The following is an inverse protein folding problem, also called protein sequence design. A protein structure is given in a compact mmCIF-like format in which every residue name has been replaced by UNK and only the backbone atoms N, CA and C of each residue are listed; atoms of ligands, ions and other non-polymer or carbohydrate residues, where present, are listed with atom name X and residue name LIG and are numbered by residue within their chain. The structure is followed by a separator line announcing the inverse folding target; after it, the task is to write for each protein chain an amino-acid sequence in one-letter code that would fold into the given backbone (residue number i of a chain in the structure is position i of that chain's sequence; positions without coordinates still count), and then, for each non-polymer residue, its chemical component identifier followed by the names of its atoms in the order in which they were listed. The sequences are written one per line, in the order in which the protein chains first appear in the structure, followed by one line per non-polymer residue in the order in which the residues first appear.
data_IF_559130523570
#
_entry.id   IF_559130523570
#
_cell.length_a   1.000
_cell.length_b   1.000
_cell.length_c   1.000
_cell.angle_alpha   90.00
_cell.angle_beta   90.00
_cell.angle_gamma   90.00
#
_symmetry.space_group_name_H-M   'P 1'
#
loop_
_entity.id
_entity.type
_entity.pdbx_description
1 polymer ?
#
# COMPACT_ATOMS: atom_id res chain seq x y z
N UNK A 1 -61.75 27.63 -26.71
CA UNK A 1 -60.43 26.51 -27.92
C UNK A 1 -59.95 26.67 -26.34
N UNK A 2 -59.89 25.60 -25.57
CA UNK A 2 -59.21 25.68 -24.04
C UNK A 2 -57.90 24.49 -24.20
N UNK A 3 -56.52 25.66 -23.93
CA UNK A 3 -55.34 24.32 -24.68
C UNK A 3 -55.17 24.10 -22.78
N UNK A 4 -55.12 23.38 -22.55
CA UNK A 4 -54.58 22.25 -21.18
C UNK A 4 -53.03 22.30 -21.33
N UNK A 5 -52.65 22.83 -20.89
CA UNK A 5 -51.23 22.86 -20.15
C UNK A 5 -51.14 21.30 -19.44
N UNK A 6 -50.16 20.49 -19.69
CA UNK A 6 -49.56 19.52 -18.95
C UNK A 6 -49.17 19.93 -17.23
N UNK A 7 -49.17 19.66 -16.22
CA UNK A 7 -48.56 20.39 -15.65
C UNK A 7 -47.38 19.11 -15.19
N UNK A 8 -46.36 18.89 -15.29
CA UNK A 8 -45.01 17.79 -15.20
C UNK A 8 -45.03 18.75 -14.16
N UNK A 9 -45.43 17.07 -12.60
CA UNK A 9 -44.99 17.08 -11.39
C UNK A 9 -43.73 17.46 -11.43
N UNK A 10 -43.16 17.90 -10.12
CA UNK A 10 -41.68 18.47 -9.94
C UNK A 10 -41.03 17.09 -8.98
N UNK A 11 -41.94 16.36 -8.54
CA UNK A 11 -41.59 15.44 -7.47
C UNK A 11 -40.96 14.34 -8.00
N UNK A 12 -40.79 13.42 -9.27
CA UNK A 12 -40.30 12.69 -9.65
C UNK A 12 -38.77 12.75 -9.76
N UNK A 13 -38.24 13.81 -10.16
CA UNK A 13 -37.05 14.27 -10.47
C UNK A 13 -36.10 15.05 -9.47
N UNK A 14 -36.89 15.12 -8.11
CA UNK A 14 -36.30 15.00 -6.35
C UNK A 14 -36.58 13.74 -5.85
N UNK A 15 -36.87 12.70 -6.19
CA UNK A 15 -37.03 11.44 -5.69
C UNK A 15 -35.85 10.68 -6.57
N UNK A 16 -35.70 10.90 -8.10
CA UNK A 16 -34.61 10.46 -8.79
C UNK A 16 -33.27 10.87 -8.05
N UNK A 17 -33.38 11.91 -7.84
CA UNK A 17 -31.69 12.68 -7.39
C UNK A 17 -31.70 12.11 -5.68
N UNK A 18 -32.56 11.76 -4.97
CA UNK A 18 -32.04 11.67 -3.83
C UNK A 18 -31.78 10.37 -3.56
N UNK A 19 -32.47 9.25 -4.64
CA UNK A 19 -32.08 7.99 -4.75
C UNK A 19 -30.35 7.83 -5.34
N UNK A 20 -30.25 8.67 -6.22
CA UNK A 20 -28.84 8.78 -6.62
C UNK A 20 -27.76 8.81 -5.76
N UNK A 21 -28.37 9.99 -4.34
CA UNK A 21 -27.37 10.45 -3.31
C UNK A 21 -27.28 9.41 -2.49
N UNK A 22 -28.54 8.28 -2.06
CA UNK A 22 -28.09 7.24 -1.27
C UNK A 22 -27.59 6.08 -1.53
N UNK A 23 -27.43 6.00 -3.02
CA UNK A 23 -26.57 4.95 -3.67
C UNK A 23 -25.19 5.33 -3.74
N UNK A 24 -24.62 6.72 -3.65
CA UNK A 24 -23.29 7.15 -3.60
C UNK A 24 -22.59 7.19 -2.26
N UNK A 25 -23.39 6.89 -1.45
CA UNK A 25 -22.55 6.96 0.41
C UNK A 25 -21.85 5.80 0.78
N UNK A 26 -21.71 4.22 -0.07
CA UNK A 26 -21.36 3.46 0.41
C UNK A 26 -20.14 2.87 -0.14
N UNK A 27 -19.00 3.64 -1.05
CA UNK A 27 -17.77 3.28 -1.21
C UNK A 27 -17.04 3.05 -0.77
N UNK A 28 -17.09 2.13 0.53
CA UNK A 28 -15.47 1.57 1.23
C UNK A 28 -14.64 1.35 0.39
N UNK A 29 -13.74 2.21 -0.10
CA UNK A 29 -12.73 2.34 -0.78
C UNK A 29 -11.16 1.12 0.00
N UNK A 30 -11.00 0.45 -1.08
CA UNK A 30 -9.49 0.03 -0.08
C UNK A 30 -8.75 0.88 0.86
N UNK A 31 -8.30 0.50 1.94
CA UNK A 31 -7.22 1.18 2.49
C UNK A 31 -6.01 0.81 3.09
N UNK A 32 -4.77 1.30 3.10
CA UNK A 32 -3.53 1.02 3.77
C UNK A 32 -3.41 1.97 4.64
N UNK A 33 -2.80 1.18 5.57
CA UNK A 33 -2.84 2.21 7.47
C UNK A 33 -0.93 1.90 7.08
N UNK A 34 -0.56 3.46 7.61
CA UNK A 34 0.99 2.45 7.80
C UNK A 34 1.68 3.24 9.56
N UNK A 35 1.88 2.31 10.49
CA UNK A 35 2.19 2.67 11.70
C UNK A 35 3.71 2.38 11.79
N UNK A 36 4.58 3.22 12.76
CA UNK A 36 6.14 3.33 12.23
C UNK A 36 6.58 4.77 12.83
N UNK A 37 7.61 5.10 13.16
CA UNK A 37 8.51 5.84 13.35
C UNK A 37 9.20 6.25 12.28
N UNK A 38 9.45 7.58 11.75
CA UNK A 38 10.60 7.86 10.95
C UNK A 38 12.07 7.30 11.91
N UNK A 39 12.92 6.88 10.47
CA UNK A 39 14.19 6.91 10.63
C UNK A 39 15.39 6.97 10.09
N UNK A 40 15.99 7.54 11.34
CA UNK A 40 17.57 7.90 10.48
C UNK A 40 18.59 7.01 11.10
N UNK A 41 19.53 6.97 9.62
CA UNK A 41 20.59 5.88 10.22
C UNK A 41 21.51 6.89 9.86
N UNK A 42 22.72 6.77 11.02
CA UNK A 42 24.12 7.32 11.48
C UNK A 42 25.01 6.44 10.35
N UNK A 43 25.76 7.22 10.02
CA UNK A 43 27.08 6.84 9.07
C UNK A 43 27.89 6.47 10.25
N UNK A 44 28.60 6.18 10.79
CA UNK A 44 30.00 6.67 11.59
C UNK A 44 31.07 7.07 11.02
N UNK A 45 31.94 7.64 11.10
CA UNK A 45 33.48 8.59 10.61
C UNK A 45 34.12 7.43 10.25
N UNK A 46 34.78 7.49 9.06
CA UNK A 46 35.69 6.67 8.59
C UNK A 46 37.09 7.19 8.95
N UNK A 47 37.90 6.97 9.69
CA UNK A 47 39.07 7.69 10.36
C UNK A 47 40.62 6.54 9.68
N UNK A 48 40.37 5.35 8.66
CA UNK A 48 41.40 5.25 8.26
C UNK A 48 41.72 5.10 7.01
N UNK A 49 42.48 6.06 6.27
CA UNK A 49 42.74 6.18 4.95
C UNK A 49 42.94 4.43 4.23
N UNK A 50 41.67 4.63 3.28
CA UNK A 50 42.00 2.79 1.87
C UNK A 50 40.64 2.44 2.31
N UNK A 51 40.05 2.68 3.77
CA UNK A 51 38.64 1.96 4.00
C UNK A 51 37.57 2.41 3.33
N UNK A 52 36.51 1.56 3.43
CA UNK A 52 34.76 2.63 2.29
C UNK A 52 34.05 1.76 3.87
N UNK A 53 32.98 2.16 4.11
CA UNK A 53 31.81 2.28 4.15
C UNK A 53 31.52 0.71 4.14
N UNK A 54 31.62 -0.58 5.59
CA UNK A 54 31.08 -2.07 5.33
C UNK A 54 29.77 -2.08 6.07
N UNK A 55 29.19 -2.84 5.14
CA UNK A 55 27.80 -3.17 5.62
C UNK A 55 26.62 -2.35 5.29
N UNK A 56 25.35 -2.38 5.75
CA UNK A 56 24.41 -2.25 5.35
C UNK A 56 23.49 -1.49 6.83
N UNK A 57 22.83 -1.11 6.73
CA UNK A 57 22.00 -0.14 7.75
C UNK A 57 20.43 -0.24 7.77
N UNK A 58 19.87 -1.29 8.79
CA UNK A 58 19.08 -1.41 8.93
C UNK A 58 18.19 -1.02 9.94
N UNK A 59 16.65 -0.31 9.80
CA UNK A 59 15.99 0.61 10.71
C UNK A 59 16.20 -0.32 12.06
N UNK A 60 15.92 -0.27 13.31
CA UNK A 60 15.83 -0.68 14.59
C UNK A 60 14.00 -0.88 15.05
N UNK A 61 13.34 -0.14 14.41
CA UNK A 61 11.86 -0.72 14.35
C UNK A 61 11.57 -0.97 13.15
N UNK A 62 10.55 -1.78 13.14
CA UNK A 62 9.43 -2.26 11.98
C UNK A 62 8.36 -1.36 11.62
N UNK A 63 8.47 -0.93 10.42
CA UNK A 63 6.90 -0.18 9.85
C UNK A 63 6.09 -1.28 10.36
N UNK A 64 4.63 -1.14 10.54
CA UNK A 64 3.69 -2.24 10.13
C UNK A 64 2.76 -1.17 9.66
N UNK A 65 2.55 -2.29 8.26
CA UNK A 65 1.26 -2.24 7.36
C UNK A 65 -0.27 -2.92 7.84
N UNK A 66 -1.40 -2.41 7.78
CA UNK A 66 -2.81 -2.84 7.87
C UNK A 66 -3.93 -2.10 6.94
N UNK A 67 -4.85 -2.69 6.88
CA UNK A 67 -6.16 -2.31 5.77
C UNK A 67 -7.03 -2.71 5.66
N UNK A 68 -8.16 -2.59 4.61
CA UNK A 68 -9.16 -3.24 4.29
C UNK A 68 -8.99 -2.92 2.73
N UNK A 69 -10.08 -4.46 2.31
CA UNK A 69 -9.81 -4.39 1.17
C UNK A 69 -11.91 -4.65 0.76
N UNK A 70 -12.29 -3.94 0.65
CA UNK A 70 -13.91 -3.79 0.30
C UNK A 70 -14.20 -5.59 -1.13
N UNK A 71 -15.53 -6.64 -1.11
CA UNK A 71 -15.71 -7.12 -1.67
C UNK A 71 -15.27 -6.39 -2.85
N UNK A 72 -16.35 -5.76 -2.94
CA UNK A 72 -16.37 -4.67 -4.41
C UNK A 72 -15.36 -4.35 -5.08
N UNK A 73 -14.08 -4.56 -4.70
CA UNK A 73 -12.78 -4.08 -4.93
C UNK A 73 -12.00 -5.74 -5.38
N UNK A 74 -12.45 -6.41 -4.64
CA UNK A 74 -12.02 -8.05 -5.06
C UNK A 74 -12.44 -8.61 -6.08
N UNK A 75 -13.95 -8.30 -6.41
CA UNK A 75 -14.47 -8.71 -7.69
C UNK A 75 -14.60 -8.29 -8.60
N UNK A 76 -14.04 -7.33 -8.73
CA UNK A 76 -13.45 -6.15 -9.75
C UNK A 76 -12.41 -7.03 -10.57
N UNK A 77 -11.61 -7.77 -9.91
CA UNK A 77 -10.11 -8.13 -10.62
C UNK A 77 -10.41 -9.50 -10.70
N UNK A 78 -10.24 -9.36 -12.37
CA UNK A 78 -10.05 -10.61 -12.57
C UNK A 78 -8.40 -12.25 -12.59
N UNK A 79 -8.23 -10.90 -11.41
CA UNK A 79 -7.06 -11.88 -11.27
C UNK A 79 -7.31 -12.25 -9.18
N UNK A 80 -8.27 -12.02 -8.82
CA UNK A 80 -8.18 -12.43 -7.26
C UNK A 80 -7.12 -11.92 -6.04
N UNK A 81 -6.89 -10.47 -6.59
CA UNK A 81 -5.99 -10.21 -5.05
C UNK A 81 -5.62 -8.86 -5.46
N UNK A 82 -5.03 -8.43 -4.43
CA UNK A 82 -4.26 -7.18 -4.12
C UNK A 82 -2.88 -7.04 -4.42
N UNK A 83 -1.80 -6.17 -4.83
CA UNK A 83 -0.87 -5.74 -4.45
C UNK A 83 -0.36 -4.58 -3.45
N UNK A 84 0.50 -4.83 -2.65
CA UNK A 84 0.83 -3.30 -1.81
C UNK A 84 2.03 -3.23 -2.91
N UNK A 85 2.24 -2.32 -3.31
CA UNK A 85 3.55 -1.73 -4.05
C UNK A 85 4.17 -0.61 -3.21
N UNK A 86 5.40 -0.41 -3.64
CA UNK A 86 6.11 0.27 -2.63
C UNK A 86 6.96 1.37 -3.81
N UNK A 87 7.31 3.08 -3.58
CA UNK A 87 7.88 4.01 -4.50
C UNK A 87 8.91 4.82 -3.44
N UNK A 88 10.07 5.27 -3.87
CA UNK A 88 10.46 5.93 -3.17
C UNK A 88 10.26 7.63 -3.88
N UNK A 89 9.67 8.47 -2.93
CA UNK A 89 9.47 9.81 -3.58
C UNK A 89 10.55 10.63 -2.76
N UNK A 90 11.97 10.41 -3.52
CA UNK A 90 13.06 11.51 -2.60
C UNK A 90 12.69 12.74 -2.62
N UNK A 91 13.67 13.59 -1.50
CA UNK A 91 13.29 14.95 -1.21
C UNK A 91 14.65 15.16 -1.22
N UNK A 92 15.43 14.85 -0.81
CA UNK A 92 17.19 15.06 -1.17
C UNK A 92 17.72 13.56 -0.94
N UNK A 93 17.64 12.82 -1.96
CA UNK A 93 18.04 11.48 -2.25
C UNK A 93 19.49 11.31 -3.06
N UNK A 94 20.70 10.59 -3.06
CA UNK A 94 21.89 10.61 -3.51
C UNK A 94 21.23 9.19 -4.70
N UNK A 95 21.55 9.16 -5.84
CA UNK A 95 21.18 8.30 -6.79
C UNK A 95 21.92 6.63 -6.30
N UNK A 96 23.27 6.91 -6.18
CA UNK A 96 24.04 5.64 -5.43
C UNK A 96 23.54 4.95 -4.24
N UNK A 97 22.66 5.75 -3.46
CA UNK A 97 22.48 5.10 -2.38
C UNK A 97 21.10 4.56 -2.48
N UNK A 98 20.71 3.24 -2.34
CA UNK A 98 19.82 2.06 -2.41
C UNK A 98 19.22 2.27 -0.93
N UNK A 99 17.74 2.17 -1.15
CA UNK A 99 17.13 1.53 -0.39
C UNK A 99 16.20 0.18 -0.27
N UNK A 100 16.28 -0.61 0.29
CA UNK A 100 15.52 -1.96 0.66
C UNK A 100 14.61 -1.95 1.09
N UNK A 101 13.46 -2.99 1.41
CA UNK A 101 12.53 -3.39 2.07
C UNK A 101 12.38 -4.94 2.03
N UNK A 102 12.06 -5.79 3.31
CA UNK A 102 11.59 -7.35 3.47
C UNK A 102 10.63 -6.95 4.23
N UNK A 103 9.03 -8.01 3.80
CA UNK A 103 8.41 -8.40 4.69
C UNK A 103 8.68 -9.02 5.64
N UNK A 104 7.86 -9.65 7.14
CA UNK A 104 8.13 -10.69 7.98
C UNK A 104 6.64 -9.88 8.34
N UNK A 105 5.67 -11.22 8.88
CA UNK A 105 4.52 -11.74 9.29
C UNK A 105 3.09 -11.36 8.76
N UNK A 106 2.40 -11.13 9.10
CA UNK A 106 1.29 -10.31 8.03
C UNK A 106 0.02 -11.49 7.79
N UNK A 107 -1.35 -10.94 8.03
CA UNK A 107 -2.14 -12.02 8.52
C UNK A 107 -3.48 -11.27 7.57
N UNK A 108 -4.54 -11.83 6.63
CA UNK A 108 -5.50 -11.60 6.14
C UNK A 108 -6.29 -12.39 6.67
N UNK A 109 -7.64 -11.82 7.30
CA UNK A 109 -9.07 -12.22 7.49
C UNK A 109 -10.41 -11.96 6.62
N UNK A 110 -10.72 -13.11 6.13
CA UNK A 110 -12.13 -12.71 5.50
C UNK A 110 -13.14 -12.61 6.51
N UNK A 111 -13.77 -11.23 6.07
CA UNK A 111 -15.18 -10.50 6.96
C UNK A 111 -16.48 -11.14 5.99
N UNK A 112 -17.27 -11.39 6.83
CA UNK A 112 -18.56 -11.88 6.09
C UNK A 112 -18.80 -13.88 6.11
N UNK A 113 -20.09 -14.06 5.00
CA UNK A 113 -20.28 -15.45 5.50
C UNK A 113 -19.49 -15.93 3.59
N UNK A 114 -18.17 -16.33 3.97
CA UNK A 114 -17.66 -17.35 2.80
C UNK A 114 -17.47 -18.18 2.84
N UNK A 115 -18.10 -19.69 2.35
CA UNK A 115 -17.80 -20.79 2.58
C UNK A 115 -16.36 -21.57 1.46
N UNK A 116 -15.61 -21.60 2.03
CA UNK A 116 -14.27 -22.51 1.42
C UNK A 116 -13.55 -21.36 1.05
N UNK A 117 -13.93 -19.72 1.61
CA UNK A 117 -12.74 -18.95 0.92
C UNK A 117 -11.33 -18.54 2.02
N UNK A 118 -10.14 -18.45 1.18
CA UNK A 118 -9.01 -18.35 1.95
C UNK A 118 -7.99 -17.26 1.35
N UNK A 119 -8.15 -16.52 2.31
CA UNK A 119 -7.02 -15.18 2.32
C UNK A 119 -5.31 -15.37 2.41
N UNK A 120 -4.30 -14.99 1.79
CA UNK A 120 -3.63 -15.24 2.35
C UNK A 120 -2.06 -13.85 1.54
N UNK A 121 -1.45 -13.22 2.36
CA UNK A 121 -0.46 -12.55 1.87
C UNK A 121 0.69 -13.59 1.79
N UNK A 122 1.31 -12.97 0.49
CA UNK A 122 2.39 -13.35 -0.40
C UNK A 122 3.65 -12.43 -0.86
N UNK A 123 4.85 -13.41 -0.83
CA UNK A 123 5.94 -12.46 -1.06
C UNK A 123 6.66 -11.73 0.12
N UNK A 124 7.89 -10.64 -0.85
CA UNK A 124 8.59 -10.66 0.22
C UNK A 124 9.57 -10.55 1.90
N UNK A 125 9.33 -11.80 2.25
CA UNK A 125 9.58 -12.05 3.30
C UNK A 125 10.93 -13.11 2.62
N UNK A 126 11.83 -13.43 1.43
CA UNK A 126 12.67 -13.99 1.42
C UNK A 126 14.07 -12.80 1.36
N UNK A 127 13.99 -11.84 0.49
CA UNK A 127 14.93 -11.25 0.49
C UNK A 127 14.69 -9.89 -0.24
N UNK A 128 15.48 -8.76 0.52
CA UNK A 128 15.12 -7.80 0.56
C UNK A 128 14.97 -7.32 -1.04
N UNK A 129 14.06 -6.27 -0.91
CA UNK A 129 13.66 -5.64 -2.10
C UNK A 129 13.98 -4.40 -2.65
N UNK A 130 14.65 -3.95 -3.59
CA UNK A 130 14.99 -2.25 -3.68
C UNK A 130 14.05 -1.37 -4.03
N UNK A 131 13.86 -0.37 -3.49
CA UNK A 131 12.49 0.67 -3.56
C UNK A 131 12.65 1.50 -4.72
N UNK A 132 12.27 1.50 -5.81
CA UNK A 132 12.96 2.44 -6.95
C UNK A 132 11.85 3.65 -6.94
N UNK A 133 12.97 4.57 -7.46
CA UNK A 133 12.22 5.98 -7.59
C UNK A 133 10.84 5.71 -8.89
N UNK A 134 11.46 5.35 -9.63
CA UNK A 134 10.81 5.38 -11.21
C UNK A 134 9.40 4.80 -11.55
N UNK A 135 9.42 3.37 -11.07
CA UNK A 135 8.66 2.91 -11.35
C UNK A 135 7.95 1.58 -9.73
N UNK A 136 7.07 1.34 -9.23
CA UNK A 136 6.97 0.53 -7.72
C UNK A 136 6.89 -1.12 -8.07
N UNK A 137 7.52 -1.03 -6.47
CA UNK A 137 7.86 -2.18 -6.50
C UNK A 137 7.21 -2.95 -5.99
N UNK A 138 6.76 -4.40 -6.14
CA UNK A 138 6.06 -5.09 -4.93
C UNK A 138 6.64 -5.39 -4.38
N UNK A 139 5.91 -5.48 -3.08
CA UNK A 139 6.54 -6.17 -1.67
C UNK A 139 6.09 -7.28 -1.69
N UNK A 140 4.31 -7.23 -1.74
CA UNK A 140 3.87 -8.43 -1.59
C UNK A 140 2.29 -8.50 -2.34
N UNK A 141 1.63 -9.92 -2.13
CA UNK A 141 0.21 -9.63 -2.68
C UNK A 141 -0.49 -10.36 -1.80
N UNK A 142 -1.87 -9.70 -1.66
CA UNK A 142 -3.02 -10.81 -1.18
C UNK A 142 -3.64 -11.08 -1.55
N UNK A 143 -3.67 -12.73 -1.68
CA UNK A 143 -4.40 -13.35 -2.70
C UNK A 143 -5.90 -13.76 -1.79
N UNK A 144 -6.61 -14.43 -2.95
CA UNK A 144 -7.74 -14.78 -2.18
C UNK A 144 -8.63 -15.72 -3.35
N UNK A 145 -8.97 -16.73 -2.17
CA UNK A 145 -9.43 -17.85 -3.04
C UNK A 145 -11.36 -18.09 -2.85
N UNK A 146 -12.23 -18.09 -3.67
CA UNK A 146 -13.50 -18.59 -3.37
C UNK A 146 -14.29 -17.03 -3.99
N UNK A 147 -15.65 -17.07 -3.71
CA UNK A 147 -16.30 -16.08 -4.39
C UNK A 147 -16.73 -15.06 -3.14
N UNK A 148 -16.49 -14.06 -2.67
CA UNK A 148 -16.95 -13.28 -2.01
C UNK A 148 -18.22 -12.49 -2.69
N UNK A 149 -19.15 -12.13 -1.91
CA UNK A 149 -19.94 -12.07 -1.92
C UNK A 149 -19.91 -9.95 -1.93
N UNK A 150 -20.91 -9.33 -2.21
CA UNK A 150 -20.35 -7.80 -2.42
C UNK A 150 -20.49 -7.38 -0.58
N UNK A 151 -21.22 -7.73 0.00
CA UNK A 151 -20.87 -7.61 1.76
C UNK A 151 -19.53 -8.10 2.36
N UNK A 152 -18.65 -8.98 1.64
CA UNK A 152 -17.81 -9.32 2.09
C UNK A 152 -16.57 -8.43 1.99
N UNK A 153 -15.60 -8.63 2.84
CA UNK A 153 -13.95 -7.80 2.34
C UNK A 153 -13.04 -8.54 2.99
N UNK A 154 -11.74 -8.39 3.03
CA UNK A 154 -10.73 -8.93 3.40
C UNK A 154 -9.93 -7.80 4.24
N UNK A 155 -9.76 -7.85 5.65
CA UNK A 155 -8.48 -7.31 6.45
C UNK A 155 -7.60 -7.91 6.37
N UNK A 156 -6.14 -6.88 6.26
CA UNK A 156 -4.79 -7.27 6.42
C UNK A 156 -4.31 -6.49 7.74
N UNK A 157 -3.50 -7.52 8.38
CA UNK A 157 -2.89 -6.74 9.35
C UNK A 157 -1.62 -6.87 9.91
N UNK A 158 -0.15 -6.74 10.79
CA UNK A 158 0.76 -7.21 11.09
C UNK A 158 1.49 -7.21 9.66
N UNK A 159 1.67 -6.99 8.75
CA UNK A 159 2.79 -6.50 7.69
C UNK A 159 3.82 -6.20 8.54
N UNK A 160 4.77 -6.30 9.09
CA UNK A 160 5.81 -5.92 9.02
C UNK A 160 7.31 -5.89 8.16
N UNK A 161 7.07 -4.50 8.19
CA UNK A 161 8.57 -4.03 7.17
C UNK A 161 9.21 -3.50 8.03
N UNK A 162 10.70 -4.77 7.18
CA UNK A 162 11.92 -3.46 8.09
C UNK A 162 12.97 -3.31 6.72
N UNK A 163 13.03 -2.03 6.59
CA UNK A 163 14.12 -1.36 5.79
C UNK A 163 15.52 -1.45 6.05
N UNK A 164 16.18 -1.22 4.84
CA UNK A 164 17.91 -1.16 4.93
C UNK A 164 18.28 -0.51 3.71
N UNK A 165 19.17 0.24 4.36
CA UNK A 165 20.16 1.04 3.56
C UNK A 165 21.76 0.25 3.16
N UNK A 166 21.54 0.76 1.85
CA UNK A 166 23.05 0.02 0.86
C UNK A 166 23.56 0.94 0.08
N UNK A 167 24.91 0.37 -0.53
CA UNK A 167 25.21 1.97 -1.68
C UNK A 167 25.86 3.02 -0.65
N UNK A 168 26.25 3.13 0.59
CA UNK A 168 26.81 3.92 1.20
C UNK A 168 28.14 3.47 1.21
N UNK A 169 29.12 4.84 0.45
CA UNK A 169 30.46 4.95 0.10
C UNK A 169 31.28 5.81 0.43
N UNK A 170 32.14 5.95 0.85
CA UNK A 170 33.01 7.05 0.84
C UNK A 170 32.94 8.14 -0.76
N UNK A 171 32.89 7.65 -1.88
CA UNK A 171 32.47 8.26 -3.11
C UNK A 171 31.35 9.47 -3.15
N UNK A 172 30.46 9.17 -1.81
CA UNK A 172 28.96 10.16 -1.88
C UNK A 172 29.13 11.50 -1.00
N UNK A 173 29.08 12.05 -1.10
CA UNK A 173 29.40 13.97 -0.06
C UNK A 173 28.70 13.32 1.20
N UNK A 174 29.37 14.23 2.30
CA UNK A 174 29.02 13.74 3.72
C UNK A 174 27.98 15.07 3.73
N UNK A 175 26.86 14.74 3.38
CA UNK A 175 25.33 15.47 3.70
C UNK A 175 24.66 15.02 4.32
N UNK A 176 23.19 15.87 4.83
CA UNK A 176 22.04 14.71 5.00
C UNK A 176 20.96 14.26 4.02
N UNK A 177 20.83 13.55 3.85
CA UNK A 177 20.11 12.23 2.37
C UNK A 177 18.76 12.30 3.39
N UNK A 178 17.92 12.41 2.39
CA UNK A 178 16.50 12.12 3.23
C UNK A 178 15.05 11.51 1.50
N UNK A 179 14.28 10.71 2.00
CA UNK A 179 13.36 10.10 1.18
C UNK A 179 12.09 9.77 1.95
N UNK A 180 11.11 9.57 1.52
CA UNK A 180 9.84 9.21 1.85
C UNK A 180 9.76 7.74 1.40
N UNK A 181 9.15 6.68 1.77
CA UNK A 181 8.27 5.49 1.14
C UNK A 181 6.68 5.82 0.95
N UNK A 182 6.33 5.58 -0.28
CA UNK A 182 4.82 5.31 -0.14
C UNK A 182 4.83 4.42 -0.14
N UNK A 183 3.61 3.83 0.08
CA UNK A 183 2.66 2.43 -0.21
C UNK A 183 2.05 2.25 -0.56
N UNK A 184 1.44 2.12 -2.06
CA UNK A 184 -0.02 1.65 -2.47
C UNK A 184 -0.76 0.27 -2.59
N UNK A 185 -2.17 0.22 -2.54
CA UNK A 185 -2.61 -0.84 -3.12
C UNK A 185 -3.22 -0.95 -3.93
N UNK A 186 -3.38 -1.92 -4.59
CA UNK A 186 -4.06 -1.91 -6.20
C UNK A 186 -4.25 -3.06 -6.55
N UNK A 187 -4.79 -3.34 -7.87
CA UNK A 187 -4.92 -4.51 -8.42
C UNK A 187 -4.08 -5.44 -8.50
N UNK A 188 -3.97 -6.72 -8.66
CA UNK A 188 -2.50 -7.97 -8.69
C UNK A 188 -2.74 -7.91 -10.47
#
# INVERSE_FOLDING_TARGET
MNTKNPIIKPSLKRFLCVIILIMGSNLNGQTINITGTSWTATVPTITEAGTNYAGTYNNPSLLTLSGHLPGSFLNLLTSSGARISMQLAPTSWNSSLKLYAKRSGGTATINGLCVLCTATINGGTANYIEIPQANAATLSTITFTGVLGLSNSVDYSGINVQLEIGGVSVTIPATAYSTQVVFTIGAN
#
